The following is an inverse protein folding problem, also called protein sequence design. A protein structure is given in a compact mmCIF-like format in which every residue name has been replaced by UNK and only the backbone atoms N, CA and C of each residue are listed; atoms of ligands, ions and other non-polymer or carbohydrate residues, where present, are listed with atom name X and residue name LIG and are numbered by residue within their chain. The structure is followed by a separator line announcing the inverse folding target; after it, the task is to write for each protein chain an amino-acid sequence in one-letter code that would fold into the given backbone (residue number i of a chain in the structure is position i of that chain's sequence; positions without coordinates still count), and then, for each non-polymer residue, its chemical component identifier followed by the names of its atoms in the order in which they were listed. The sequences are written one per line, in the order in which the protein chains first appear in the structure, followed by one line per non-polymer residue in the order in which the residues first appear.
data_IF_249830537397
#
_entry.id   IF_249830537397
#
_cell.length_a   1.000
_cell.length_b   1.000
_cell.length_c   1.000
_cell.angle_alpha   90.00
_cell.angle_beta   90.00
_cell.angle_gamma   90.00
#
_symmetry.space_group_name_H-M   'P 1'
#
loop_
_entity.id
_entity.type
_entity.pdbx_description
1 polymer ?
#
# COMPACT_ATOMS: atom_id res chain seq x y z
N UNK A 1 1.43 -53.04 -23.58
CA UNK A 1 2.38 -52.18 -22.22
C UNK A 1 1.55 -50.97 -21.88
N UNK A 2 1.76 -51.00 -20.96
CA UNK A 2 0.63 -50.26 -19.59
C UNK A 2 2.03 -49.96 -18.38
N UNK A 3 2.45 -48.88 -18.31
CA UNK A 3 3.10 -48.16 -17.52
C UNK A 3 2.28 -47.82 -15.85
N UNK A 4 2.86 -48.68 -14.95
CA UNK A 4 2.37 -48.24 -13.43
C UNK A 4 3.02 -47.29 -13.13
N UNK A 5 1.55 -46.32 -12.62
CA UNK A 5 2.10 -45.12 -11.84
C UNK A 5 2.73 -45.24 -9.93
N UNK A 6 3.58 -45.43 -10.07
CA UNK A 6 4.05 -45.34 -8.03
C UNK A 6 3.55 -44.57 -7.77
N UNK A 7 2.93 -44.60 -6.70
CA UNK A 7 2.40 -43.49 -5.85
C UNK A 7 3.04 -43.30 -4.49
N UNK A 8 3.94 -42.50 -4.38
CA UNK A 8 4.65 -41.96 -3.44
C UNK A 8 3.78 -41.75 -2.08
N UNK A 9 3.56 -43.05 -0.92
CA UNK A 9 3.35 -42.41 0.15
C UNK A 9 4.05 -41.82 1.05
N UNK A 10 3.88 -40.02 1.63
CA UNK A 10 4.57 -39.49 2.64
C UNK A 10 4.15 -40.48 4.07
N UNK A 11 5.36 -40.81 4.37
CA UNK A 11 4.61 -41.42 5.84
C UNK A 11 4.15 -40.48 7.26
N UNK A 12 3.02 -40.83 7.24
CA UNK A 12 2.34 -39.45 8.87
C UNK A 12 3.60 -39.55 9.49
N UNK A 13 4.07 -40.34 9.53
CA UNK A 13 5.31 -40.18 11.06
C UNK A 13 6.40 -39.03 10.47
N UNK A 14 6.59 -38.91 9.33
CA UNK A 14 7.36 -37.61 9.12
C UNK A 14 6.86 -36.09 9.35
N UNK A 15 5.23 -36.73 8.82
CA UNK A 15 4.59 -35.07 9.05
C UNK A 15 4.60 -34.90 10.26
N UNK A 16 4.23 -35.70 11.57
CA UNK A 16 3.82 -35.71 12.76
C UNK A 16 4.90 -35.03 13.25
N UNK A 17 6.40 -35.29 13.25
CA UNK A 17 7.19 -34.52 13.70
C UNK A 17 8.14 -33.30 12.54
N UNK A 18 7.76 -32.91 12.01
CA UNK A 18 7.06 -31.52 11.10
C UNK A 18 6.38 -30.80 11.68
N UNK A 19 4.92 -31.67 12.25
CA UNK A 19 4.43 -30.39 12.76
C UNK A 19 4.56 -29.94 14.40
N UNK A 20 5.48 -30.87 15.27
CA UNK A 20 5.88 -30.53 16.46
C UNK A 20 7.04 -29.59 16.54
N UNK A 21 8.15 -29.70 15.66
CA UNK A 21 8.56 -28.87 15.49
C UNK A 21 8.57 -27.35 15.10
N UNK A 22 7.34 -27.56 14.40
CA UNK A 22 6.80 -26.02 13.94
C UNK A 22 6.15 -25.51 15.34
N UNK A 23 5.32 -26.40 16.17
CA UNK A 23 4.35 -25.99 17.49
C UNK A 23 5.97 -25.21 18.71
N UNK A 24 6.96 -25.79 18.27
CA UNK A 24 7.83 -25.65 19.28
C UNK A 24 8.34 -24.26 19.22
N UNK A 25 8.97 -23.77 17.48
CA UNK A 25 9.30 -22.86 17.56
C UNK A 25 8.11 -21.82 17.18
N UNK A 26 6.91 -21.88 17.40
CA UNK A 26 5.69 -21.08 17.79
C UNK A 26 5.96 -20.41 18.96
N UNK A 27 5.87 -21.37 20.08
CA UNK A 27 5.82 -20.87 21.14
C UNK A 27 7.44 -20.18 21.92
N UNK A 28 8.57 -20.56 21.47
CA UNK A 28 9.80 -20.01 21.87
C UNK A 28 9.73 -18.28 21.17
N UNK A 29 8.88 -18.35 19.79
CA UNK A 29 9.00 -17.18 18.77
C UNK A 29 7.85 -16.03 19.46
N UNK A 30 6.60 -16.56 20.37
CA UNK A 30 6.25 -16.05 21.18
C UNK A 30 6.10 -15.59 22.29
N UNK A 31 7.27 -16.63 22.81
CA UNK A 31 7.85 -15.84 24.22
C UNK A 31 9.38 -14.77 23.98
N UNK A 32 9.96 -14.92 23.20
CA UNK A 32 10.50 -13.58 23.11
C UNK A 32 9.80 -12.35 22.25
N UNK A 33 8.63 -12.75 21.73
CA UNK A 33 8.08 -11.47 21.65
C UNK A 33 7.72 -9.93 22.19
N UNK A 34 6.98 -10.94 23.58
CA UNK A 34 6.51 -10.94 24.85
C UNK A 34 7.53 -9.51 25.82
N UNK A 35 8.94 -9.92 25.27
CA UNK A 35 10.16 -8.95 26.16
C UNK A 35 10.46 -7.94 25.14
N UNK A 36 10.21 -7.52 24.22
CA UNK A 36 10.86 -6.69 23.57
C UNK A 36 10.42 -5.46 24.13
N UNK A 37 10.99 -4.41 24.37
CA UNK A 37 10.82 -2.93 24.55
C UNK A 37 10.45 -1.97 23.77
N UNK A 38 8.89 -1.46 23.69
CA UNK A 38 8.35 -0.94 22.97
C UNK A 38 9.04 0.76 23.17
N UNK A 39 9.73 1.17 21.66
CA UNK A 39 10.15 2.53 21.99
C UNK A 39 9.08 3.35 21.62
N UNK A 40 8.91 4.95 22.10
CA UNK A 40 8.14 5.49 21.97
C UNK A 40 7.45 6.52 20.39
N UNK A 41 6.77 6.58 20.07
CA UNK A 41 6.36 7.31 18.60
C UNK A 41 7.34 8.70 18.78
N UNK A 42 8.08 9.56 17.92
CA UNK A 42 8.40 10.63 18.02
C UNK A 42 7.14 11.74 17.72
N UNK A 43 6.87 12.58 18.60
CA UNK A 43 5.54 13.47 18.41
C UNK A 43 5.84 14.77 18.14
N UNK A 44 5.73 15.44 17.17
CA UNK A 44 5.71 17.38 16.58
C UNK A 44 4.88 17.86 17.20
N UNK A 45 4.86 19.26 17.70
CA UNK A 45 4.11 19.97 18.71
C UNK A 45 3.66 20.92 17.94
N UNK A 46 2.23 21.11 17.40
CA UNK A 46 1.62 22.21 17.18
C UNK A 46 0.75 22.97 18.23
N UNK A 47 0.64 24.29 17.86
CA UNK A 47 -0.08 24.90 19.27
C UNK A 47 -1.34 25.69 18.39
N UNK A 48 -2.86 25.21 19.22
CA UNK A 48 -3.93 25.75 18.37
C UNK A 48 -4.71 26.64 19.67
N UNK A 49 -4.88 27.72 19.38
CA UNK A 49 -5.39 28.50 20.69
C UNK A 49 -7.33 28.33 20.29
N UNK A 50 -7.83 27.71 21.56
CA UNK A 50 -9.44 27.18 21.34
C UNK A 50 -9.38 28.40 23.08
N UNK A 51 -10.88 29.57 22.52
CA UNK A 51 -11.22 29.92 23.54
C UNK A 51 -12.19 29.57 23.85
N UNK A 52 -12.72 28.96 25.36
CA UNK A 52 -13.55 28.21 26.40
C UNK A 52 -13.92 29.72 27.15
N UNK A 53 -15.76 29.77 27.30
CA UNK A 53 -16.37 31.01 27.85
C UNK A 53 -17.29 29.92 29.24
N UNK A 54 -16.38 30.34 30.52
CA UNK A 54 -16.93 29.36 31.83
C UNK A 54 -17.57 30.65 32.59
N UNK A 55 -19.21 30.51 32.77
CA UNK A 55 -20.04 31.35 33.84
C UNK A 55 -19.60 30.61 35.25
N UNK A 56 -18.98 31.39 36.09
CA UNK A 56 -19.47 30.73 37.69
C UNK A 56 -20.10 31.34 38.34
N UNK A 57 -21.35 30.71 38.94
CA UNK A 57 -22.09 31.16 40.05
C UNK A 57 -22.01 31.75 41.44
N UNK A 58 -22.73 33.00 41.42
CA UNK A 58 -22.84 33.89 42.15
C UNK A 58 -22.41 33.62 43.91
N UNK A 59 -21.50 34.29 44.34
CA UNK A 59 -21.12 33.95 46.40
C UNK A 59 -21.70 35.31 46.88
N UNK A 60 -22.81 35.18 48.04
CA UNK A 60 -23.30 35.94 48.66
C UNK A 60 -22.32 35.96 49.76
N UNK A 61 -22.13 37.66 50.11
CA UNK A 61 -21.66 37.68 51.55
C UNK A 61 -22.77 38.93 52.73
N UNK A 62 -23.15 38.15 53.30
CA UNK A 62 -23.75 39.11 54.68
C UNK A 62 -23.15 39.89 55.38
N UNK A 63 -23.39 40.97 55.45
CA UNK A 63 -23.06 42.37 56.45
C UNK A 63 -24.21 43.03 56.70
N UNK A 64 -24.09 43.35 58.52
CA UNK A 64 -25.19 43.97 58.88
C UNK A 64 -25.49 45.45 58.40
N UNK A 65 -25.20 46.46 57.64
CA UNK A 65 -26.14 47.26 57.75
C UNK A 65 -27.40 47.58 56.73
N UNK A 66 -28.72 48.00 56.29
CA UNK A 66 -28.91 47.80 55.04
C UNK A 66 -29.05 48.79 53.93
N UNK A 67 -28.39 47.98 53.16
CA UNK A 67 -28.51 48.23 51.83
C UNK A 67 -28.03 47.06 50.55
N UNK A 68 -28.72 46.15 49.72
CA UNK A 68 -28.18 45.40 48.89
C UNK A 68 -28.07 45.97 47.67
N UNK A 69 -26.72 45.59 47.70
CA UNK A 69 -26.37 45.74 45.94
C UNK A 69 -25.57 44.38 45.70
N UNK A 70 -25.96 43.65 44.29
CA UNK A 70 -26.01 42.60 43.36
C UNK A 70 -24.71 43.24 43.27
N UNK A 71 -23.53 42.77 43.05
CA UNK A 71 -22.47 42.94 42.21
C UNK A 71 -22.22 41.62 41.21
N UNK A 72 -21.96 41.51 40.00
CA UNK A 72 -22.08 40.60 39.28
C UNK A 72 -20.54 40.84 38.87
N UNK A 73 -19.47 39.89 38.48
CA UNK A 73 -18.11 40.05 38.56
C UNK A 73 -17.77 39.12 37.82
N UNK A 74 -17.58 39.42 36.42
CA UNK A 74 -16.98 38.27 35.20
C UNK A 74 -15.44 38.07 34.96
N UNK A 75 -14.91 36.76 35.62
CA UNK A 75 -13.42 36.90 35.97
C UNK A 75 -13.62 35.70 34.86
N UNK A 76 -12.50 36.05 33.62
CA UNK A 76 -12.37 35.18 32.70
C UNK A 76 -10.91 34.70 32.97
N UNK A 77 -11.05 33.04 33.02
CA UNK A 77 -9.74 32.43 33.07
C UNK A 77 -9.39 32.08 31.53
N UNK A 78 -8.28 32.50 31.52
CA UNK A 78 -7.77 31.77 30.04
C UNK A 78 -6.74 30.30 30.93
N UNK A 79 -7.52 29.60 30.45
CA UNK A 79 -6.68 28.05 30.77
C UNK A 79 -5.82 27.73 29.72
N UNK A 80 -4.88 27.61 29.64
CA UNK A 80 -4.16 26.89 28.46
C UNK A 80 -3.94 25.44 28.61
N UNK A 81 -4.79 24.93 27.97
CA UNK A 81 -4.21 22.69 27.53
C UNK A 81 -3.68 22.91 27.06
N UNK A 82 -2.54 21.86 27.27
CA UNK A 82 -1.62 21.68 25.99
C UNK A 82 -2.22 19.95 25.29
N UNK A 83 -2.72 20.22 24.31
CA UNK A 83 -4.13 18.72 24.41
C UNK A 83 -2.63 17.81 23.35
N UNK A 84 -1.99 16.93 23.55
CA UNK A 84 -1.51 16.12 22.95
C UNK A 84 -2.20 14.90 21.93
N UNK A 85 -2.65 15.42 20.63
CA UNK A 85 -3.37 14.68 19.84
C UNK A 85 -1.63 13.85 18.87
N UNK A 86 -1.47 12.87 18.65
CA UNK A 86 -0.56 12.65 17.79
C UNK A 86 -1.15 12.67 16.50
N UNK A 87 -1.27 13.85 15.62
CA UNK A 87 -1.04 14.16 14.19
C UNK A 87 -0.56 12.80 13.40
N UNK A 88 -1.20 11.92 13.02
CA UNK A 88 -0.89 10.57 12.17
C UNK A 88 -0.32 12.06 10.92
N UNK A 89 0.44 11.88 10.56
CA UNK A 89 0.81 12.34 9.11
C UNK A 89 0.23 11.61 7.94
N UNK A 90 -0.53 12.06 7.46
CA UNK A 90 -1.14 11.94 6.40
C UNK A 90 -0.58 11.66 5.10
N UNK A 91 0.36 10.89 5.29
CA UNK A 91 1.78 11.19 3.88
C UNK A 91 2.28 10.45 3.73
N UNK A 92 2.76 9.76 2.06
CA UNK A 92 3.63 9.01 1.92
C UNK A 92 4.49 9.82 0.51
N UNK A 93 5.69 8.94 0.20
CA UNK A 93 6.41 9.60 -0.55
C UNK A 93 6.14 9.00 -1.99
N UNK A 94 6.65 9.78 -2.92
CA UNK A 94 6.55 9.43 -4.59
C UNK A 94 7.92 10.03 -5.23
N UNK A 95 7.39 9.51 -6.55
CA UNK A 95 8.66 9.50 -7.59
C UNK A 95 8.17 10.80 -8.18
N UNK A 96 8.80 12.20 -8.77
CA UNK A 96 8.54 13.03 -9.95
C UNK A 96 9.80 13.31 -10.31
N UNK A 97 10.63 13.37 -11.86
CA UNK A 97 11.24 13.60 -12.68
C UNK A 97 13.17 13.28 -11.73
N UNK A 98 12.98 12.29 -11.67
CA UNK A 98 13.66 11.49 -10.65
C UNK A 98 14.27 11.74 -9.46
N UNK A 99 13.14 12.45 -8.44
CA UNK A 99 13.13 12.70 -7.06
C UNK A 99 12.39 12.29 -6.71
N UNK A 100 12.89 11.89 -5.04
CA UNK A 100 11.42 11.63 -4.51
C UNK A 100 10.97 13.00 -3.46
N UNK A 101 9.86 12.92 -3.49
CA UNK A 101 8.58 13.81 -3.05
C UNK A 101 7.70 13.23 -2.44
N UNK A 102 7.06 14.29 -1.51
CA UNK A 102 6.45 14.06 -0.13
C UNK A 102 4.60 14.58 -1.14
N UNK A 103 3.66 13.33 -0.70
CA UNK A 103 2.39 13.38 -0.40
C UNK A 103 1.96 13.95 0.70
N UNK A 104 0.73 14.42 0.93
CA UNK A 104 -0.27 14.21 1.98
C UNK A 104 -1.86 14.23 1.24
N UNK A 105 -2.20 13.10 1.87
CA UNK A 105 -3.75 12.91 1.91
C UNK A 105 -4.44 13.96 2.25
N UNK A 106 -5.31 14.57 1.53
CA UNK A 106 -6.32 15.56 1.81
C UNK A 106 -7.59 14.85 2.20
N UNK A 107 -8.12 14.07 1.75
CA UNK A 107 -9.24 13.28 2.35
C UNK A 107 -9.10 11.69 1.74
N UNK A 108 -10.32 10.66 2.27
CA UNK A 108 -10.11 9.62 1.76
C UNK A 108 -11.05 9.23 0.22
N UNK A 109 -10.12 7.82 -0.21
CA UNK A 109 -10.13 7.58 -1.13
C UNK A 109 -11.72 7.39 -1.63
N UNK A 110 -12.44 7.29 -2.84
CA UNK A 110 -13.17 7.17 -3.71
C UNK A 110 -12.91 6.19 -4.75
N UNK A 111 -14.03 5.13 -4.80
CA UNK A 111 -14.13 4.16 -6.26
C UNK A 111 -15.50 4.31 -6.55
N UNK A 112 -15.19 4.92 -7.93
CA UNK A 112 -16.16 5.26 -8.77
C UNK A 112 -16.57 4.71 -10.60
N UNK A 113 -16.89 3.99 -11.44
CA UNK A 113 -18.40 3.47 -10.57
C UNK A 113 -17.98 2.29 -9.63
N UNK A 114 -18.82 2.26 -8.86
CA UNK A 114 -18.43 0.84 -8.46
C UNK A 114 -17.98 -0.31 -8.68
N UNK A 115 -17.39 -1.40 -8.70
CA UNK A 115 -17.10 -2.26 -9.18
C UNK A 115 -17.95 -3.52 -9.16
N UNK A 116 -19.64 -2.97 -8.86
CA UNK A 116 -20.21 -4.14 -9.41
C UNK A 116 -20.82 -3.88 -11.23
N UNK A 117 -19.99 -2.61 -11.22
CA UNK A 117 -20.73 -2.07 -12.94
C UNK A 117 -19.90 -3.22 -13.94
N UNK A 118 -18.59 -3.04 -13.38
CA UNK A 118 -17.89 -4.31 -14.19
C UNK A 118 -17.86 -5.52 -13.75
N UNK A 119 -18.05 -5.40 -13.04
CA UNK A 119 -18.56 -7.23 -12.44
C UNK A 119 -19.81 -7.54 -11.70
N UNK A 120 -20.30 -7.31 -12.70
CA UNK A 120 -21.85 -7.58 -11.84
C UNK A 120 -22.32 -8.80 -10.95
N UNK A 121 -21.30 -10.01 -11.21
CA UNK A 121 -21.16 -10.89 -10.44
C UNK A 121 -20.62 -11.53 -9.22
N UNK A 122 -19.32 -10.51 -8.93
CA UNK A 122 -18.96 -9.93 -7.54
C UNK A 122 -19.25 -9.38 -6.64
N UNK A 123 -20.19 -9.49 -6.19
CA UNK A 123 -21.12 -8.71 -5.44
C UNK A 123 -20.66 -9.09 -4.13
N UNK A 124 -20.14 -9.68 -3.66
CA UNK A 124 -19.57 -9.86 -2.12
C UNK A 124 -18.21 -9.60 -2.16
N UNK A 125 -17.19 -9.82 -3.65
CA UNK A 125 -16.12 -9.52 -3.46
C UNK A 125 -15.84 -7.85 -3.40
N UNK A 126 -17.23 -7.17 -4.04
CA UNK A 126 -17.22 -5.65 -4.26
C UNK A 126 -17.17 -4.72 -2.95
N UNK A 127 -18.13 -5.95 -2.31
CA UNK A 127 -18.76 -5.40 -0.85
C UNK A 127 -17.70 -5.35 -0.02
N UNK A 128 -16.85 -6.32 0.01
CA UNK A 128 -15.51 -6.30 1.09
C UNK A 128 -14.63 -5.94 0.85
N UNK A 129 -14.41 -5.12 -1.04
CA UNK A 129 -13.19 -4.57 -0.89
C UNK A 129 -13.85 -2.95 -1.16
N UNK A 130 -15.43 -2.41 -0.37
CA UNK A 130 -15.26 -0.82 -0.10
C UNK A 130 -16.14 -0.37 -1.87
N UNK A 131 -16.15 -1.63 -3.06
CA UNK A 131 -16.91 -0.91 -4.03
C UNK A 131 -15.49 -1.11 -4.88
N UNK A 132 -14.07 -0.72 -4.88
CA UNK A 132 -12.66 -0.43 -4.68
C UNK A 132 -12.51 -1.67 -5.89
N UNK A 133 -11.84 -1.63 -7.74
CA UNK A 133 -11.12 -2.93 -7.86
C UNK A 133 -10.18 -2.37 -8.43
N UNK A 134 -9.47 -3.18 -8.81
CA UNK A 134 -7.84 -3.35 -10.34
C UNK A 134 -8.12 -4.48 -11.06
N UNK A 135 -8.42 -4.13 -12.43
CA UNK A 135 -9.16 -5.33 -13.42
C UNK A 135 -9.87 -4.49 -14.51
N UNK A 136 -10.38 -3.45 -14.49
CA UNK A 136 -11.34 -2.37 -14.96
C UNK A 136 -11.18 -0.99 -14.69
N UNK A 137 -11.39 0.00 -15.27
CA UNK A 137 -11.93 0.97 -14.92
C UNK A 137 -12.22 1.90 -16.37
N UNK A 138 -13.26 3.35 -15.82
CA UNK A 138 -13.81 4.02 -16.64
C UNK A 138 -12.97 5.61 -16.43
N UNK A 139 -12.47 6.20 -16.86
CA UNK A 139 -11.41 7.21 -16.79
C UNK A 139 -12.94 8.44 -17.28
N UNK A 140 -13.96 8.14 -17.79
CA UNK A 140 -14.52 9.33 -18.20
C UNK A 140 -15.94 9.22 -17.01
N UNK A 141 -16.03 8.50 -16.08
CA UNK A 141 -16.60 8.17 -14.69
C UNK A 141 -15.70 9.12 -13.86
N UNK A 142 -14.68 9.68 -14.00
CA UNK A 142 -14.08 10.12 -13.21
C UNK A 142 -14.34 11.88 -13.13
N UNK A 143 -14.29 12.41 -11.49
CA UNK A 143 -14.14 14.15 -11.64
C UNK A 143 -13.55 14.43 -12.53
N UNK A 144 -14.08 15.67 -13.13
CA UNK A 144 -12.94 16.72 -13.68
C UNK A 144 -11.61 17.41 -12.97
N UNK A 145 -11.25 17.37 -14.02
CA UNK A 145 -9.47 17.65 -13.49
C UNK A 145 -8.88 16.74 -12.60
N UNK A 146 -9.31 15.18 -12.91
CA UNK A 146 -8.48 14.16 -12.17
C UNK A 146 -7.08 13.98 -12.83
N UNK A 147 -5.99 13.69 -12.59
CA UNK A 147 -5.13 13.11 -13.03
C UNK A 147 -4.76 11.69 -12.94
N UNK A 148 -3.84 10.88 -13.43
CA UNK A 148 -2.80 9.71 -13.54
C UNK A 148 -1.97 9.48 -11.79
N UNK A 149 -2.24 8.97 -10.91
CA UNK A 149 -1.22 8.48 -10.26
C UNK A 149 -0.51 6.82 -10.59
N UNK A 150 0.31 6.18 -10.65
CA UNK A 150 1.06 5.20 -11.19
C UNK A 150 1.20 4.17 -9.62
N UNK A 151 0.55 3.36 -9.70
CA UNK A 151 0.81 2.61 -8.65
C UNK A 151 2.00 1.50 -8.94
N UNK A 152 3.23 1.66 -8.59
CA UNK A 152 3.98 0.73 -8.76
C UNK A 152 4.18 -0.60 -7.60
N UNK A 153 3.81 -1.65 -7.85
CA UNK A 153 3.68 -2.74 -7.27
C UNK A 153 5.10 -3.85 -7.62
N UNK A 154 5.85 -4.07 -6.43
CA UNK A 154 6.73 -4.82 -6.78
C UNK A 154 6.56 -6.42 -7.15
N UNK A 155 5.99 -6.36 -8.28
CA UNK A 155 4.92 -8.25 -8.52
C UNK A 155 6.29 -9.00 -8.72
N UNK A 156 7.77 -8.89 -9.16
CA UNK A 156 9.14 -9.59 -8.97
C UNK A 156 8.88 -10.19 -7.56
N UNK A 157 8.49 -9.39 -6.46
CA UNK A 157 8.44 -10.08 -4.86
C UNK A 157 7.49 -10.82 -4.59
N UNK A 158 6.62 -11.59 -5.54
CA UNK A 158 5.53 -12.53 -5.41
C UNK A 158 4.12 -12.22 -4.73
N UNK A 159 4.37 -13.15 -3.88
CA UNK A 159 2.78 -13.20 -3.17
C UNK A 159 3.29 -12.51 -1.64
N UNK A 160 4.89 -12.19 -1.05
CA UNK A 160 4.43 -11.45 -0.43
C UNK A 160 4.24 -9.79 -0.39
N UNK A 161 3.50 -9.54 -1.38
CA UNK A 161 3.36 -8.02 -1.82
C UNK A 161 2.17 -7.39 -0.90
N UNK A 162 1.54 -8.96 -0.44
CA UNK A 162 0.43 -8.31 0.06
C UNK A 162 0.57 -8.70 1.58
N UNK A 163 1.50 -8.20 2.49
CA UNK A 163 1.94 -8.31 3.84
C UNK A 163 2.09 -9.01 4.47
N UNK A 164 1.35 -10.13 4.08
CA UNK A 164 1.16 -11.54 4.39
C UNK A 164 2.85 -12.65 5.08
N UNK A 165 2.79 -12.55 6.30
CA UNK A 165 4.32 -13.41 6.78
C UNK A 165 4.21 -14.28 6.33
N UNK A 166 3.14 -15.06 6.27
CA UNK A 166 2.46 -16.70 5.70
C UNK A 166 3.35 -16.61 4.22
N UNK A 167 2.97 -15.58 3.67
CA UNK A 167 3.32 -15.28 1.87
C UNK A 167 4.82 -15.10 1.76
N UNK A 168 5.65 -14.82 2.82
CA UNK A 168 7.06 -14.54 2.59
C UNK A 168 7.41 -12.92 2.99
N UNK A 169 6.15 -12.17 3.71
CA UNK A 169 6.28 -10.88 3.74
C UNK A 169 6.57 -10.81 5.40
N UNK A 170 7.71 -9.70 5.31
CA UNK A 170 7.93 -8.95 6.73
C UNK A 170 6.42 -8.54 7.65
N UNK A 171 7.31 -8.70 8.93
CA UNK A 171 5.83 -8.25 9.72
C UNK A 171 5.25 -6.72 9.60
N UNK A 172 6.33 -6.37 9.15
CA UNK A 172 5.83 -5.10 8.97
C UNK A 172 4.70 -4.46 7.80
N UNK A 173 4.75 -5.65 6.70
CA UNK A 173 4.11 -5.96 5.76
C UNK A 173 4.73 -5.51 4.64
N UNK A 174 6.03 -5.17 4.62
CA UNK A 174 6.80 -4.90 3.48
C UNK A 174 7.27 -6.72 2.24
N UNK A 175 7.25 -6.25 1.50
CA UNK A 175 7.52 -7.52 0.47
C UNK A 175 8.98 -8.12 0.89
N UNK A 176 9.18 -9.72 0.34
CA UNK A 176 10.81 -10.15 0.04
C UNK A 176 10.97 -10.96 -1.05
N UNK A 177 12.35 -10.68 -1.45
CA UNK A 177 12.71 -10.92 -2.61
C UNK A 177 13.77 -12.32 -2.48
N UNK A 178 13.51 -13.16 -2.88
CA UNK A 178 15.40 -14.33 -2.54
C UNK A 178 15.66 -14.33 -4.29
N UNK A 179 16.71 -13.93 -4.14
CA UNK A 179 17.62 -14.39 -5.43
C UNK A 179 19.31 -14.59 -4.75
N UNK A 180 19.92 -15.66 -5.31
CA UNK A 180 20.59 -16.49 -5.14
C UNK A 180 21.45 -16.97 -3.28
N UNK A 181 20.23 -17.02 -2.78
CA UNK A 181 20.22 -17.41 -1.40
C UNK A 181 20.14 -16.07 -0.74
N UNK A 182 20.33 -15.20 -1.14
CA UNK A 182 20.26 -13.40 -0.80
C UNK A 182 18.82 -13.47 -0.20
N UNK A 183 17.97 -12.72 0.54
CA UNK A 183 17.17 -12.15 0.73
C UNK A 183 17.05 -10.44 0.57
N UNK A 184 16.16 -9.81 0.02
CA UNK A 184 16.09 -8.52 -0.06
C UNK A 184 14.67 -8.16 0.31
N UNK A 185 14.76 -7.29 1.69
CA UNK A 185 13.49 -6.54 1.74
C UNK A 185 12.77 -5.42 1.49
N UNK A 186 12.56 -5.12 0.15
CA UNK A 186 11.83 -4.45 -0.55
C UNK A 186 11.28 -3.36 0.14
N UNK A 187 11.79 -2.44 0.46
CA UNK A 187 11.35 -1.38 1.19
C UNK A 187 10.30 -0.55 0.17
N UNK A 188 8.94 -0.23 0.43
CA UNK A 188 8.20 0.84 -0.08
C UNK A 188 7.81 2.08 0.43
N UNK A 189 7.18 3.37 0.10
CA UNK A 189 6.41 4.13 0.40
C UNK A 189 5.28 4.14 1.33
N UNK A 190 4.75 2.85 0.69
CA UNK A 190 3.63 2.35 1.29
C UNK A 190 3.90 0.97 1.65
N UNK A 191 3.96 0.59 2.58
CA UNK A 191 3.59 -1.08 3.26
C UNK A 191 2.38 -1.77 2.55
N UNK A 192 1.64 -3.04 2.80
CA UNK A 192 0.93 -3.81 2.08
C UNK A 192 -0.57 -3.25 3.08
N UNK A 193 -1.65 -3.25 2.61
CA UNK A 193 -2.69 -2.75 3.92
C UNK A 193 -2.97 -3.96 4.55
N UNK A 194 -3.36 -3.14 5.79
CA UNK A 194 -3.93 -3.97 7.40
C UNK A 194 -2.25 -4.30 7.60
N UNK A 195 -1.39 -3.48 7.74
CA UNK A 195 -0.05 -3.76 7.99
C UNK A 195 0.37 -2.01 8.62
N UNK A 196 1.27 -2.08 10.02
CA UNK A 196 1.74 -1.03 10.33
C UNK A 196 2.21 -0.12 9.15
N UNK A 197 2.76 -0.27 7.82
CA UNK A 197 3.45 0.70 7.62
C UNK A 197 2.79 0.82 6.39
N UNK A 198 1.46 0.41 6.12
CA UNK A 198 0.16 0.92 5.11
C UNK A 198 0.10 2.50 4.93
N UNK A 199 -0.55 2.93 3.74
CA UNK A 199 -0.60 4.41 3.97
C UNK A 199 -1.81 4.40 4.54
N UNK A 200 -1.82 5.67 4.81
CA UNK A 200 -2.79 6.06 5.94
C UNK A 200 -4.55 5.85 5.34
N UNK A 201 -4.15 6.82 4.10
CA UNK A 201 -5.68 6.83 3.25
C UNK A 201 -6.21 5.67 2.09
N UNK A 202 -5.54 4.83 2.20
CA UNK A 202 -5.38 3.77 1.05
C UNK A 202 -6.53 2.94 1.42
N UNK A 203 -7.23 2.22 0.61
CA UNK A 203 -8.08 1.13 1.04
C UNK A 203 -7.50 0.25 1.46
N UNK A 204 -7.88 -0.77 2.20
CA UNK A 204 -6.92 -1.47 2.86
C UNK A 204 -7.32 -3.19 2.08
N UNK A 205 -8.66 -3.46 1.21
CA UNK A 205 -8.64 -4.33 0.44
C UNK A 205 -9.01 -4.17 -1.11
N UNK A 206 -8.74 -4.79 -1.90
CA UNK A 206 -9.01 -4.57 -3.52
C UNK A 206 -9.92 -6.10 -3.77
N UNK A 207 -10.57 -5.61 -4.92
CA UNK A 207 -10.77 -6.72 -5.83
C UNK A 207 -10.15 -6.76 -6.52
N UNK A 208 -9.41 -8.16 -7.54
CA UNK A 208 -9.06 -8.12 -8.74
C UNK A 208 -9.35 -9.42 -9.77
N UNK A 209 -9.91 -9.50 -10.78
CA UNK A 209 -9.97 -10.29 -11.39
C UNK A 209 -8.33 -11.41 -11.50
N UNK A 210 -7.56 -10.22 -11.59
CA UNK A 210 -5.93 -11.08 -12.07
C UNK A 210 -5.77 -11.89 -10.51
N UNK A 211 -6.01 -11.32 -9.51
CA UNK A 211 -6.08 -12.33 -8.23
C UNK A 211 -6.69 -13.74 -8.46
N UNK A 212 -8.19 -13.56 -8.56
CA UNK A 212 -8.57 -14.59 -9.12
C UNK A 212 -7.81 -15.85 -9.65
N UNK A 213 -7.05 -15.14 -11.12
CA UNK A 213 -6.71 -16.00 -11.84
C UNK A 213 -5.59 -16.55 -10.93
N UNK A 214 -4.40 -15.81 -10.21
CA UNK A 214 -3.30 -16.22 -9.48
C UNK A 214 -3.57 -17.37 -8.14
N UNK A 215 -4.92 -17.01 -7.46
CA UNK A 215 -5.66 -17.94 -6.84
C UNK A 215 -6.26 -19.44 -7.29
N UNK A 216 -6.78 -19.12 -8.74
CA UNK A 216 -6.71 -20.88 -9.39
C UNK A 216 -5.95 -20.89 -10.00
N UNK A 217 -4.72 -20.44 -10.16
CA UNK A 217 -3.06 -21.08 -10.33
C UNK A 217 -3.27 -22.07 -9.33
N UNK A 218 -3.32 -21.46 -8.07
CA UNK A 218 -3.13 -22.52 -6.88
C UNK A 218 -3.59 -23.41 -6.33
N UNK A 219 -4.99 -23.19 -6.94
CA UNK A 219 -5.67 -24.46 -6.94
C UNK A 219 -6.88 -23.91 -5.34
N UNK A 220 -6.64 -22.81 -5.18
CA UNK A 220 -7.69 -21.89 -4.22
C UNK A 220 -8.96 -21.63 -4.69
N UNK A 221 -10.08 -22.28 -4.37
CA UNK A 221 -11.09 -22.07 -5.15
C UNK A 221 -12.34 -20.76 -4.39
N UNK A 222 -11.70 -20.56 -2.99
CA UNK A 222 -12.99 -20.11 -2.04
C UNK A 222 -12.20 -18.62 -1.71
N UNK A 223 -11.01 -18.18 -2.40
CA UNK A 223 -10.26 -17.16 -1.83
C UNK A 223 -9.54 -17.64 -0.65
N UNK A 224 -8.70 -16.56 0.19
CA UNK A 224 -7.79 -16.81 0.87
C UNK A 224 -8.13 -15.76 2.08
N UNK A 225 -7.50 -16.17 3.30
CA UNK A 225 -7.54 -15.51 4.34
C UNK A 225 -9.08 -14.99 5.39
N UNK A 226 -10.16 -16.13 4.30
CA UNK A 226 -11.26 -15.38 5.07
C UNK A 226 -11.72 -14.26 4.38
N UNK A 227 -11.19 -14.29 3.16
CA UNK A 227 -11.48 -13.00 2.22
C UNK A 227 -12.41 -13.61 0.80
N UNK A 228 -13.12 -13.47 0.39
CA UNK A 228 -13.99 -14.14 -1.08
C UNK A 228 -12.97 -13.55 -2.12
N UNK A 229 -13.26 -14.98 -3.15
CA UNK A 229 -11.95 -15.07 -4.08
C UNK A 229 -11.83 -14.06 -4.91
N UNK A 230 -10.31 -13.48 -5.76
CA UNK A 230 -10.06 -12.23 -6.01
C UNK A 230 -10.21 -11.17 -5.01
N UNK A 231 -10.29 -11.16 -3.73
CA UNK A 231 -10.38 -10.16 -2.71
C UNK A 231 -9.10 -10.03 -1.76
N UNK A 232 -7.71 -9.35 -1.99
CA UNK A 232 -6.63 -9.53 -1.15
C UNK A 232 -6.32 -8.22 -0.39
N UNK A 233 -5.32 -8.03 0.44
CA UNK A 233 -4.98 -6.48 0.95
C UNK A 233 -3.91 -6.25 -0.50
N UNK A 234 -4.55 -4.47 -0.52
CA UNK A 234 -3.47 -3.73 -1.09
C UNK A 234 -2.11 -4.05 -0.97
N UNK A 235 -1.66 -4.63 -2.01
CA UNK A 235 -0.51 -4.44 -2.33
C UNK A 235 0.77 -3.73 -1.49
N UNK A 236 2.11 -3.77 -1.08
CA UNK A 236 2.98 -2.99 -0.92
C UNK A 236 3.14 -2.15 -2.29
N UNK A 237 3.68 -0.83 -2.72
CA UNK A 237 3.58 0.24 -3.27
C UNK A 237 4.51 1.09 -3.72
N UNK A 238 4.81 1.90 -4.56
CA UNK A 238 5.28 3.03 -4.58
C UNK A 238 4.34 3.79 -5.35
N UNK A 239 4.27 5.08 -5.29
CA UNK A 239 4.18 6.20 -6.45
C UNK A 239 4.68 6.73 -7.74
N UNK A 240 4.14 7.26 -8.66
CA UNK A 240 4.54 7.56 -9.27
C UNK A 240 3.98 8.90 -10.10
N UNK A 241 4.42 9.80 -9.99
CA UNK A 241 3.68 10.88 -10.63
C UNK A 241 3.78 12.18 -12.03
N UNK A 242 2.96 12.82 -12.52
CA UNK A 242 3.53 13.28 -13.40
C UNK A 242 3.17 14.72 -13.90
N UNK A 243 3.24 15.40 -12.52
CA UNK A 243 3.75 16.68 -11.88
C UNK A 243 3.45 16.94 -10.76
N UNK A 244 3.72 18.31 -10.11
CA UNK A 244 3.25 18.61 -8.85
C UNK A 244 2.76 19.37 -8.52
N UNK A 245 1.80 19.44 -7.82
CA UNK A 245 0.71 20.53 -6.98
C UNK A 245 0.80 20.43 -5.93
N UNK A 246 0.38 21.92 -5.17
CA UNK A 246 -0.07 22.17 -3.92
C UNK A 246 -1.52 21.96 -3.63
N UNK A 247 -2.39 22.12 -4.75
CA UNK A 247 -3.32 21.87 -4.67
C UNK A 247 -3.82 20.09 -4.11
N UNK A 248 -5.06 19.93 -3.59
CA UNK A 248 -5.87 18.64 -3.71
C UNK A 248 -6.78 18.72 -4.53
N UNK A 249 -6.52 17.83 -5.73
CA UNK A 249 -6.97 17.55 -6.13
C UNK A 249 -7.32 15.66 -6.40
N UNK A 250 -8.01 15.27 -7.39
CA UNK A 250 -8.36 13.95 -7.55
C UNK A 250 -7.24 13.35 -8.43
N UNK A 251 -6.86 12.18 -7.99
CA UNK A 251 -5.83 11.35 -8.50
C UNK A 251 -6.40 9.72 -9.04
N UNK A 252 -6.26 9.43 -10.26
CA UNK A 252 -7.07 8.30 -10.49
C UNK A 252 -5.71 7.14 -10.48
N UNK A 253 -5.76 5.88 -9.93
CA UNK A 253 -4.94 5.41 -9.73
C UNK A 253 -4.64 4.43 -11.18
N UNK A 254 -3.93 4.22 -11.76
CA UNK A 254 -3.29 3.05 -12.81
C UNK A 254 -2.26 2.42 -12.05
N UNK A 255 -2.55 1.01 -11.94
CA UNK A 255 -1.69 -0.41 -11.52
C UNK A 255 -0.54 -0.39 -11.85
N UNK A 256 0.66 -0.28 -12.13
CA UNK A 256 1.88 -1.17 -12.86
C UNK A 256 2.42 -2.49 -11.96
N UNK A 257 2.55 -3.48 -12.47
CA UNK A 257 3.25 -4.67 -11.99
C UNK A 257 4.67 -4.38 -12.55
N UNK A 258 5.75 -4.22 -11.88
CA UNK A 258 7.02 -4.22 -12.25
C UNK A 258 7.40 -6.08 -11.56
N UNK A 259 7.89 -6.31 -12.63
CA UNK A 259 8.66 -7.61 -12.70
C UNK A 259 9.99 -7.40 -12.80
N UNK A 260 10.18 -6.63 -13.65
CA UNK A 260 11.84 -6.61 -12.84
C UNK A 260 12.54 -5.58 -12.41
N UNK A 261 13.35 -6.61 -11.28
CA UNK A 261 13.47 -5.98 -9.54
C UNK A 261 15.01 -4.86 -9.47
N UNK A 262 15.48 -4.79 -10.98
CA UNK A 262 16.74 -3.88 -11.09
C UNK A 262 15.62 -2.09 -11.46
N UNK A 263 14.83 -2.14 -11.91
CA UNK A 263 14.32 -1.09 -11.92
C UNK A 263 13.24 -0.67 -11.16
N UNK A 264 13.17 -1.25 -10.08
CA UNK A 264 12.61 -0.92 -8.63
C UNK A 264 12.59 0.62 -8.20
N UNK A 265 12.78 1.61 -7.58
CA UNK A 265 13.32 2.40 -7.16
C UNK A 265 13.96 2.33 -5.88
N UNK A 266 14.23 2.84 -5.21
CA UNK A 266 14.17 2.77 -3.50
C UNK A 266 13.75 3.85 -2.94
N UNK A 267 12.95 3.61 -2.19
CA UNK A 267 11.75 4.68 -1.88
C UNK A 267 12.64 6.03 -1.07
N UNK A 268 13.53 6.07 -0.78
CA UNK A 268 14.47 7.58 0.30
C UNK A 268 15.29 8.09 -1.18
N UNK A 269 15.89 7.25 -1.84
CA UNK A 269 16.93 7.87 -2.82
C UNK A 269 16.52 7.99 -3.99
N UNK A 270 15.27 7.15 -4.37
CA UNK A 270 14.74 7.04 -5.84
C UNK A 270 15.54 6.62 -6.99
N UNK A 271 16.76 5.64 -6.64
CA UNK A 271 17.50 5.23 -7.46
C UNK A 271 17.86 3.65 -7.11
N UNK A 272 17.62 2.71 -8.66
CA UNK A 272 18.03 1.47 -8.54
C UNK A 272 19.03 0.97 -8.47
N UNK A 273 18.95 -0.52 -8.31
CA UNK A 273 19.96 -0.87 -8.54
C UNK A 273 20.17 -2.59 -8.86
N UNK A 274 21.24 -3.16 -9.54
CA UNK A 274 21.23 -4.03 -10.24
C UNK A 274 20.91 -5.18 -9.41
N UNK A 275 20.63 -5.87 -9.31
CA UNK A 275 19.59 -6.66 -8.32
C UNK A 275 19.47 -8.61 -8.40
N UNK A 276 19.26 -8.36 -10.01
CA UNK A 276 19.66 -9.63 -11.06
C UNK A 276 20.45 -9.46 -12.26
N UNK A 277 21.28 -10.13 -12.68
CA UNK A 277 21.74 -10.60 -13.95
C UNK A 277 20.54 -10.27 -15.40
N UNK A 278 20.98 -9.28 -15.99
CA UNK A 278 20.34 -8.63 -17.28
C UNK A 278 20.91 -8.96 -18.46
N UNK A 279 20.44 -8.92 -19.93
CA UNK A 279 20.95 -8.24 -20.90
C UNK A 279 21.45 -7.02 -21.30
N UNK A 280 20.51 -6.58 -21.35
CA UNK A 280 20.92 -5.13 -21.07
C UNK A 280 22.33 -4.37 -20.67
N UNK A 281 22.85 -3.45 -21.27
CA UNK A 281 23.75 -2.49 -21.01
C UNK A 281 23.84 -2.26 -19.69
N UNK A 282 22.89 -1.33 -19.30
CA UNK A 282 22.30 -0.60 -18.47
C UNK A 282 21.21 -1.33 -17.83
N UNK A 283 21.12 -2.21 -16.63
CA UNK A 283 20.05 -2.79 -16.01
C UNK A 283 19.02 -1.84 -15.44
N UNK A 284 20.01 -1.21 -15.14
CA UNK A 284 18.84 -0.14 -14.01
C UNK A 284 18.13 1.51 -15.04
N UNK A 285 18.76 1.23 -15.87
CA UNK A 285 18.13 2.45 -17.16
C UNK A 285 17.16 3.06 -17.04
N UNK A 286 15.85 1.80 -16.87
CA UNK A 286 14.28 2.32 -17.09
C UNK A 286 13.86 2.15 -15.64
N UNK A 287 15.19 2.59 -14.11
CA UNK A 287 14.52 2.90 -12.96
C UNK A 287 13.24 3.51 -13.28
N UNK A 288 11.94 3.36 -12.57
CA UNK A 288 10.97 3.99 -11.95
C UNK A 288 10.55 5.10 -10.99
N UNK A 289 11.54 5.94 -11.34
CA UNK A 289 11.50 7.38 -10.59
C UNK A 289 10.90 8.33 -11.51
N UNK A 290 10.46 8.53 -13.09
CA UNK A 290 9.91 9.05 -13.66
C UNK A 290 9.52 8.51 -14.85
N UNK A 291 8.37 9.48 -15.34
CA UNK A 291 7.14 8.28 -16.79
C UNK A 291 8.13 8.07 -17.60
N UNK A 292 9.05 8.52 -18.46
CA UNK A 292 9.38 8.05 -19.71
C UNK A 292 10.14 6.80 -19.31
N UNK A 293 10.54 6.52 -18.54
CA UNK A 293 11.12 5.71 -17.87
C UNK A 293 10.38 4.36 -17.50
N UNK A 294 9.09 5.05 -17.47
CA UNK A 294 8.03 3.80 -17.24
C UNK A 294 7.25 3.47 -18.52
N UNK A 295 7.26 4.01 -19.29
CA UNK A 295 7.28 4.14 -20.90
C UNK A 295 7.88 3.30 -21.41
N UNK A 296 9.29 3.43 -21.19
CA UNK A 296 10.05 2.30 -21.83
C UNK A 296 10.25 1.02 -21.43
N UNK A 297 9.51 0.42 -19.82
CA UNK A 297 9.57 -0.27 -19.26
C UNK A 297 8.99 -1.07 -19.57
N UNK A 298 7.57 -0.52 -20.23
CA UNK A 298 6.17 -1.15 -21.08
C UNK A 298 6.84 -1.80 -22.38
N UNK A 299 7.99 -1.43 -22.84
CA UNK A 299 8.42 -2.08 -24.12
C UNK A 299 9.47 -2.70 -23.73
N UNK A 300 10.28 -2.84 -23.07
CA UNK A 300 11.62 -3.48 -22.77
C UNK A 300 11.80 -5.21 -22.25
N UNK A 301 12.20 -5.37 -23.28
CA UNK A 301 12.23 -7.00 -22.81
C UNK A 301 13.87 -7.24 -22.16
N UNK A 302 13.63 -7.98 -21.07
CA UNK A 302 14.64 -7.84 -20.10
C UNK A 302 14.84 -9.14 -19.75
N UNK A 303 16.20 -9.80 -19.94
CA UNK A 303 16.28 -11.44 -19.53
C UNK A 303 15.86 -11.71 -17.34
N UNK A 304 16.27 -10.65 -17.05
CA UNK A 304 16.27 -10.27 -15.62
C UNK A 304 14.81 -10.81 -14.81
N UNK A 305 13.41 -10.14 -15.76
CA UNK A 305 12.49 -10.68 -15.61
C UNK A 305 12.13 -11.94 -15.30
N UNK A 306 12.54 -12.76 -16.34
CA UNK A 306 12.67 -14.41 -16.50
C UNK A 306 13.17 -15.16 -15.24
N UNK A 307 13.97 -14.57 -14.99
CA UNK A 307 14.88 -14.82 -13.69
C UNK A 307 14.81 -14.78 -12.41
N UNK A 308 14.35 -13.18 -12.36
CA UNK A 308 13.73 -12.81 -11.42
C UNK A 308 12.23 -13.84 -10.86
N UNK A 309 11.53 -14.04 -11.90
CA UNK A 309 10.56 -14.72 -11.97
C UNK A 309 9.84 -16.27 -12.23
N UNK A 310 10.47 -16.69 -12.01
CA UNK A 310 10.76 -18.38 -12.51
C UNK A 310 9.74 -19.29 -11.77
N UNK A 311 9.73 -19.02 -10.62
CA UNK A 311 9.11 -19.49 -9.60
C UNK A 311 7.83 -18.77 -8.75
N UNK A 312 7.56 -17.30 -9.75
CA UNK A 312 6.62 -16.39 -9.23
C UNK A 312 4.91 -16.74 -9.47
N UNK A 313 3.89 -17.01 -8.67
CA UNK A 313 2.56 -17.44 -8.87
C UNK A 313 2.26 -16.24 -9.56
N UNK A 314 2.60 -15.16 -9.36
CA UNK A 314 1.84 -14.06 -10.35
C UNK A 314 2.06 -14.00 -11.67
N UNK A 315 3.55 -13.85 -11.97
CA UNK A 315 4.12 -13.75 -13.30
C UNK A 315 3.52 -15.09 -14.25
N UNK A 316 3.53 -16.59 -13.33
CA UNK A 316 3.15 -17.59 -13.98
C UNK A 316 1.79 -17.62 -14.55
N UNK A 317 0.87 -17.01 -13.47
CA UNK A 317 -0.51 -16.85 -13.53
C UNK A 317 -0.66 -16.02 -15.13
N UNK A 318 0.02 -15.03 -15.30
CA UNK A 318 0.35 -14.26 -15.83
C UNK A 318 0.03 -14.18 -17.29
N UNK A 319 0.87 -15.57 -17.31
CA UNK A 319 1.30 -15.80 -19.01
C UNK A 319 2.84 -15.93 -19.01
N UNK A 320 3.12 -15.54 -18.10
CA UNK A 320 4.76 -15.32 -18.00
C UNK A 320 5.12 -14.24 -19.35
N UNK A 321 4.67 -13.03 -18.85
CA UNK A 321 5.31 -11.82 -19.30
C UNK A 321 6.84 -11.20 -19.63
N UNK A 322 6.94 -10.89 -20.66
CA UNK A 322 8.55 -10.96 -20.89
C UNK A 322 9.49 -9.20 -20.74
N UNK A 323 7.85 -8.70 -20.52
CA UNK A 323 8.40 -7.20 -20.26
C UNK A 323 8.80 -6.85 -18.78
N UNK A 324 9.69 -5.49 -18.70
CA UNK A 324 10.01 -4.99 -17.45
C UNK A 324 8.93 -4.77 -16.20
N UNK A 325 7.84 -4.27 -17.22
CA UNK A 325 6.40 -3.73 -16.34
C UNK A 325 5.18 -4.32 -17.03
N UNK A 326 3.77 -4.61 -16.35
CA UNK A 326 2.77 -5.07 -17.15
C UNK A 326 2.00 -3.98 -16.55
N UNK A 327 1.11 -3.17 -17.22
CA UNK A 327 0.11 -2.83 -16.72
C UNK A 327 -1.32 -3.53 -17.53
N UNK A 328 -1.80 -3.80 -16.57
CA UNK A 328 -3.09 -4.94 -16.87
C UNK A 328 -4.36 -3.80 -17.79
N UNK A 329 -4.93 -4.43 -18.68
CA UNK A 329 -5.63 -3.46 -19.77
C UNK A 329 -5.21 -2.51 -20.95
N UNK A 330 -3.98 -2.37 -20.19
CA UNK A 330 -3.23 -0.97 -21.30
C UNK A 330 -1.84 -1.74 -21.69
N UNK A 331 -2.09 -1.71 -22.95
CA UNK A 331 -1.19 -2.31 -24.09
C UNK A 331 -0.08 -1.45 -24.53
N UNK A 332 -0.17 -0.10 -24.58
CA UNK A 332 0.98 0.82 -25.16
C UNK A 332 1.10 2.12 -24.52
N UNK A 333 2.14 2.48 -24.24
CA UNK A 333 2.48 3.80 -23.45
C UNK A 333 1.70 4.56 -23.70
N UNK A 334 1.46 4.60 -24.94
CA UNK A 334 0.57 6.34 -25.34
C UNK A 334 -1.07 5.70 -25.07
N UNK A 335 -1.33 4.95 -24.03
CA UNK A 335 -2.61 4.33 -23.70
C UNK A 335 -2.46 4.79 -21.87
N UNK A 336 -1.24 5.46 -21.42
CA UNK A 336 -1.42 5.35 -20.12
C UNK A 336 -1.93 6.76 -19.53
N UNK A 337 -2.21 7.53 -20.26
CA UNK A 337 -2.80 9.28 -19.94
C UNK A 337 -4.45 9.31 -20.05
N UNK A 338 -5.00 7.98 -21.18
CA UNK A 338 -6.38 8.22 -21.31
C UNK A 338 -7.13 6.69 -21.34
N UNK A 339 -6.22 5.72 -20.36
CA UNK A 339 -7.06 4.48 -19.60
C UNK A 339 -6.88 4.60 -18.18
N UNK A 340 -7.32 3.84 -17.55
CA UNK A 340 -6.63 3.43 -16.59
C UNK A 340 -7.58 1.30 -16.15
N UNK A 341 -6.90 1.22 -15.28
CA UNK A 341 -7.05 0.09 -14.66
C UNK A 341 -7.79 -0.19 -13.45
N UNK A 342 -8.06 0.76 -13.05
CA UNK A 342 -9.01 0.70 -11.29
C UNK A 342 -10.20 1.51 -11.42
N UNK A 343 -11.37 1.62 -10.79
CA UNK A 343 -12.15 2.14 -10.06
C UNK A 343 -11.90 3.41 -9.20
N UNK A 344 -10.75 3.16 -8.90
CA UNK A 344 -10.11 4.11 -7.67
C UNK A 344 -9.45 5.49 -7.95
N UNK A 345 -9.45 6.66 -6.80
CA UNK A 345 -9.68 7.74 -6.65
C UNK A 345 -8.80 8.43 -5.26
N UNK A 346 -7.75 8.66 -5.27
CA UNK A 346 -6.98 9.54 -4.26
C UNK A 346 -7.12 10.65 -4.40
N UNK A 347 -7.49 11.24 -2.82
CA UNK A 347 -7.26 13.12 -2.61
C UNK A 347 -5.61 13.10 -2.14
N UNK A 348 -5.04 13.96 -3.14
CA UNK A 348 -3.72 14.37 -2.08
C UNK A 348 -2.99 15.72 -3.01
N UNK A 349 -2.55 16.39 -2.00
CA UNK A 349 -1.53 17.35 -2.74
C UNK A 349 0.37 17.26 -2.23
N UNK A 350 0.75 17.92 -2.89
CA UNK A 350 2.19 18.10 -2.43
C UNK A 350 2.90 19.02 -2.49
N UNK A 351 2.71 19.66 -1.47
CA UNK A 351 3.50 20.63 -0.57
C UNK A 351 5.19 20.65 -0.55
N UNK A 352 5.53 21.00 -0.80
CA UNK A 352 7.53 21.27 -0.81
C UNK A 352 7.89 21.05 0.14
N UNK A 353 7.95 19.84 0.91
CA UNK A 353 8.26 19.16 2.40
C UNK A 353 9.07 17.88 1.56
N UNK A 354 10.18 18.23 1.34
CA UNK A 354 11.47 17.72 1.24
C UNK A 354 12.21 17.36 2.89
N UNK A 355 13.39 16.26 3.35
CA UNK A 355 12.73 15.23 2.48
C UNK A 355 11.59 14.55 3.13
N UNK A 356 10.62 13.40 2.67
CA UNK A 356 9.82 12.47 3.46
C UNK A 356 9.85 12.42 5.28
N UNK A 357 9.53 12.81 5.99
CA UNK A 357 9.72 11.73 7.48
C UNK A 357 9.19 10.01 7.34
N UNK A 358 10.45 9.55 7.13
CA UNK A 358 9.92 8.31 7.51
C UNK A 358 10.09 8.06 9.00
#
# INVERSE_FOLDING_TARGET
MKNKKVKRAVSNIVFAAVVVVLIIIAAVGFALYATKPTAPPTTMTSTVTSTVTSTLPPSTVTSTVTSTSTSTSTVTTTTTQVVTRPITVNSSGAFYNGKVITFMYTAQFMCTPNATVFFPNAVNQSKVAMGCEVGAGNISAFPKGAAPVFVLVPAFAGLSIFGVPQLGATPQGFPTFTYNNQTYVILTQCGAALTETACPDHMSLIYSPAFTVVEQYLGIKNGVFGLPEGVLPTPAHEHLVTFTTNQSIPWYIVVVLVFDPNIFPNPITGQCQAIVPSNLTNPTANCLNNITALENAMTTYDSAVAVANAKNPIWLALGKPGLEVVVPGITSPSELFSATNSNMILYFSDPPVYPYPI
#
